data_IF_345165578513
#
_entry.id   IF_345165578513
#
_cell.length_a   1.000
_cell.length_b   1.000
_cell.length_c   1.000
_cell.angle_alpha   90.00
_cell.angle_beta   90.00
_cell.angle_gamma   90.00
#
_symmetry.space_group_name_H-M   'P 1'
#
loop_
_entity.id
_entity.type
_entity.pdbx_description
1 polymer ?
#
# COMPACT_ATOMS: atom_id res chain seq x y z
N UNK A 1 21.94 -3.24 31.32
CA UNK A 1 21.28 -3.81 30.24
C UNK A 1 22.03 -3.82 28.80
N UNK A 2 22.18 -5.06 28.53
CA UNK A 2 23.01 -5.48 27.12
C UNK A 2 22.08 -5.04 26.01
N UNK A 3 22.42 -3.77 25.13
CA UNK A 3 21.85 -3.15 23.73
C UNK A 3 21.34 -4.06 23.16
N UNK A 4 21.72 -5.60 23.39
CA UNK A 4 21.07 -6.81 22.08
C UNK A 4 20.30 -7.29 22.97
N UNK A 5 18.60 -6.28 22.08
CA UNK A 5 17.58 -6.83 22.48
C UNK A 5 17.97 -8.30 21.90
N UNK A 6 17.30 -9.64 22.63
CA UNK A 6 17.09 -10.69 21.85
C UNK A 6 16.38 -11.06 21.17
N UNK A 7 16.42 -11.45 19.84
CA UNK A 7 15.29 -11.82 18.68
C UNK A 7 15.07 -12.88 19.43
N UNK A 8 13.35 -12.83 20.02
CA UNK A 8 12.64 -13.86 20.49
C UNK A 8 11.82 -13.87 19.46
N UNK A 9 11.52 -15.30 18.69
CA UNK A 9 11.05 -15.38 17.76
C UNK A 9 10.68 -14.71 16.56
N UNK A 10 11.54 -14.22 15.96
CA UNK A 10 11.88 -12.97 14.28
C UNK A 10 10.90 -13.38 13.67
N UNK A 11 10.60 -14.54 12.96
CA UNK A 11 9.93 -15.17 11.92
C UNK A 11 8.06 -15.34 12.00
N UNK A 12 7.98 -14.38 13.49
CA UNK A 12 6.38 -14.58 13.93
C UNK A 12 6.04 -13.10 12.53
N UNK A 13 6.79 -12.67 12.13
CA UNK A 13 6.15 -11.64 11.34
C UNK A 13 6.03 -11.81 10.13
N UNK A 14 5.99 -12.59 9.67
CA UNK A 14 5.46 -13.24 8.27
C UNK A 14 4.31 -14.22 8.71
N UNK A 15 3.63 -14.68 10.03
CA UNK A 15 2.65 -15.81 10.43
C UNK A 15 1.46 -14.84 10.16
N UNK A 16 0.84 -15.22 9.19
CA UNK A 16 -0.79 -15.09 9.29
C UNK A 16 -0.91 -13.49 8.62
N UNK A 17 0.37 -12.80 7.64
CA UNK A 17 0.69 -11.50 7.13
C UNK A 17 -0.62 -10.42 7.05
N UNK A 18 -2.28 -10.83 6.57
CA UNK A 18 -3.30 -10.10 6.44
C UNK A 18 -3.34 -9.86 8.01
N UNK A 19 -2.96 -9.84 9.45
CA UNK A 19 -3.11 -8.79 10.63
C UNK A 19 -2.09 -8.32 10.55
N UNK A 20 -0.77 -8.39 10.61
CA UNK A 20 0.03 -7.07 10.38
C UNK A 20 -0.47 -6.02 9.37
N UNK A 21 -0.78 -6.42 8.46
CA UNK A 21 -1.66 -5.59 7.01
C UNK A 21 -2.85 -4.75 7.60
N UNK A 22 -3.63 -6.13 8.59
CA UNK A 22 -5.05 -4.92 8.84
C UNK A 22 -4.49 -4.07 9.72
N UNK A 23 -3.54 -4.20 11.06
CA UNK A 23 -3.13 -3.68 12.45
C UNK A 23 -2.58 -2.26 11.50
N UNK A 24 -1.61 -2.12 10.52
CA UNK A 24 -1.42 -1.10 10.16
C UNK A 24 -2.15 -0.20 9.51
N UNK A 25 -2.85 -0.90 8.82
CA UNK A 25 -4.41 -0.05 8.24
C UNK A 25 -4.93 0.47 9.17
N UNK A 26 -5.56 -0.60 9.96
CA UNK A 26 -6.50 0.30 11.33
C UNK A 26 -5.92 1.56 12.02
N UNK A 27 -4.04 1.36 12.41
CA UNK A 27 -3.28 2.27 13.13
C UNK A 27 -3.49 3.33 11.92
N UNK A 28 -3.16 3.22 11.13
CA UNK A 28 -3.10 4.61 10.31
C UNK A 28 -4.46 5.21 10.26
N UNK A 29 -5.73 4.35 9.49
CA UNK A 29 -7.13 4.94 9.77
C UNK A 29 -7.40 6.02 11.31
N UNK A 30 -6.76 4.92 12.07
CA UNK A 30 -7.53 5.37 13.57
C UNK A 30 -6.77 7.08 13.91
N UNK A 31 -5.70 6.89 13.24
CA UNK A 31 -4.44 8.57 14.08
C UNK A 31 -5.11 8.95 12.93
N UNK A 32 -5.28 9.44 11.53
CA UNK A 32 -5.92 10.19 10.62
C UNK A 32 -7.16 10.66 11.22
N UNK A 33 -8.28 9.82 11.53
CA UNK A 33 -9.84 10.07 11.60
C UNK A 33 -9.70 10.57 12.62
N UNK A 34 -8.95 10.40 13.73
CA UNK A 34 -8.70 11.25 15.27
C UNK A 34 -8.02 12.67 15.07
N UNK A 35 -7.29 12.99 14.22
CA UNK A 35 -6.29 14.45 13.79
C UNK A 35 -7.66 14.98 13.26
N UNK A 36 -8.22 14.50 12.36
CA UNK A 36 -9.51 15.35 11.56
C UNK A 36 -10.58 15.73 12.04
N UNK A 37 -10.63 15.02 13.23
CA UNK A 37 -11.90 14.94 14.51
C UNK A 37 -11.33 16.18 15.49
N UNK A 38 -10.20 16.30 15.65
CA UNK A 38 -9.69 17.67 16.26
C UNK A 38 -9.34 18.42 15.89
N UNK A 39 -9.12 18.63 14.37
CA UNK A 39 -9.29 19.86 13.79
C UNK A 39 -10.34 19.80 13.61
N UNK A 40 -11.78 19.64 13.35
CA UNK A 40 -12.80 19.87 13.10
C UNK A 40 -13.57 19.74 14.77
N UNK A 41 -13.86 19.57 15.65
CA UNK A 41 -14.01 19.62 16.98
C UNK A 41 -13.13 21.48 17.09
N UNK A 42 -12.10 21.63 16.84
CA UNK A 42 -11.75 22.83 17.09
C UNK A 42 -12.08 23.80 16.45
N UNK A 43 -12.97 23.76 15.16
CA UNK A 43 -13.83 24.35 14.77
C UNK A 43 -15.32 24.60 14.60
N UNK A 44 -15.40 24.15 15.84
CA UNK A 44 -17.03 23.98 16.75
C UNK A 44 -17.51 22.33 16.09
N UNK A 45 -17.11 21.10 15.43
CA UNK A 45 -17.80 19.88 15.48
C UNK A 45 -17.96 19.56 16.70
N UNK A 46 -18.85 18.47 17.52
CA UNK A 46 -18.14 17.61 18.35
C UNK A 46 -17.40 16.15 18.64
N UNK A 47 -16.51 16.75 19.38
CA UNK A 47 -15.60 14.93 18.79
C UNK A 47 -16.34 13.66 19.72
N UNK A 48 -16.00 12.68 18.82
CA UNK A 48 -16.75 11.61 18.83
C UNK A 48 -15.78 10.76 19.93
N UNK A 49 -15.61 11.61 21.36
CA UNK A 49 -14.63 10.61 22.46
C UNK A 49 -15.28 9.19 22.52
N UNK A 50 -16.42 8.86 23.10
CA UNK A 50 -16.72 7.11 23.14
C UNK A 50 -15.89 6.65 21.76
N UNK A 51 -16.73 6.59 20.80
CA UNK A 51 -15.99 6.08 19.65
C UNK A 51 -14.52 5.97 19.35
N UNK A 52 -13.66 6.71 19.68
CA UNK A 52 -12.02 6.64 19.36
C UNK A 52 -11.86 6.04 20.83
N UNK A 53 -12.58 6.01 21.82
CA UNK A 53 -12.00 5.00 23.35
C UNK A 53 -12.39 3.82 22.75
N UNK A 54 -13.60 3.27 22.51
CA UNK A 54 -13.98 1.97 21.97
C UNK A 54 -12.78 1.76 20.43
N UNK A 55 -12.37 2.68 19.95
CA UNK A 55 -11.21 1.69 18.46
C UNK A 55 -10.07 1.78 19.14
N UNK A 56 -9.66 2.88 19.94
CA UNK A 56 -8.18 2.30 20.82
C UNK A 56 -8.39 1.17 21.47
N UNK A 57 -9.16 0.83 22.35
CA UNK A 57 -9.30 -0.70 23.00
C UNK A 57 -8.85 -1.50 21.98
N UNK A 58 -9.80 -1.54 20.95
CA UNK A 58 -9.74 -2.62 19.61
C UNK A 58 -8.57 -2.80 19.14
N UNK A 59 -7.65 -1.49 18.69
CA UNK A 59 -7.15 -1.54 18.51
C UNK A 59 -5.47 -2.34 19.47
N UNK A 60 -5.70 -1.82 20.40
CA UNK A 60 -4.57 -2.10 21.66
C UNK A 60 -4.84 -3.83 21.99
N UNK A 61 -6.67 -4.52 22.20
CA UNK A 61 -6.28 -5.45 21.99
C UNK A 61 -5.38 -6.40 21.11
N UNK A 62 -5.69 -6.36 19.45
CA UNK A 62 -5.25 -6.48 18.35
C UNK A 62 -3.43 -6.49 18.76
N UNK A 63 -2.65 -5.44 19.08
CA UNK A 63 -1.50 -5.00 19.54
C UNK A 63 -1.22 -5.81 20.59
N UNK A 64 -1.83 -7.12 21.10
CA UNK A 64 -1.64 -8.22 22.08
C UNK A 64 -0.28 -9.22 21.78
N UNK A 65 0.97 -9.48 22.00
CA UNK A 65 1.72 -10.18 21.08
C UNK A 65 1.00 -11.48 20.67
N UNK A 66 0.47 -12.18 20.93
CA UNK A 66 0.03 -14.01 20.93
C UNK A 66 -1.26 -13.56 19.20
N UNK A 67 -1.87 -12.04 19.43
CA UNK A 67 -3.07 -11.64 18.36
C UNK A 67 -2.30 -11.52 17.33
N UNK A 68 -1.41 -10.40 17.06
CA UNK A 68 -0.43 -9.49 16.38
C UNK A 68 0.66 -10.23 15.45
N UNK A 69 0.88 -11.35 16.37
CA UNK A 69 2.00 -12.31 16.09
C UNK A 69 1.06 -13.44 15.25
N UNK A 70 -0.11 -13.80 15.00
CA UNK A 70 -1.12 -14.64 14.62
C UNK A 70 -0.81 -16.01 15.09
N UNK A 71 0.16 -16.05 16.25
CA UNK A 71 0.44 -17.80 17.05
C UNK A 71 -0.14 -18.12 17.39
N UNK A 72 -1.60 -17.89 17.37
CA UNK A 72 -3.11 -18.43 18.50
C UNK A 72 -3.64 -19.58 17.19
N UNK A 73 -4.48 -19.42 18.35
CA UNK A 73 -5.61 -20.74 17.51
C UNK A 73 -6.64 -20.07 16.73
N UNK A 74 -6.93 -20.61 15.76
CA UNK A 74 -7.94 -19.96 14.06
C UNK A 74 -9.27 -19.48 14.78
N UNK A 75 -9.67 -19.36 16.06
CA UNK A 75 -11.04 -19.24 16.48
C UNK A 75 -10.80 -17.62 17.15
N UNK A 76 -9.70 -17.06 17.23
CA UNK A 76 -9.19 -15.90 17.68
C UNK A 76 -9.33 -15.10 17.06
N UNK A 77 -9.57 -15.36 15.52
CA UNK A 77 -9.21 -14.59 14.53
C UNK A 77 -10.20 -14.65 13.85
N UNK A 78 -11.58 -15.46 13.85
CA UNK A 78 -12.63 -14.89 13.37
C UNK A 78 -12.98 -13.32 14.27
N UNK A 79 -12.78 -12.70 15.16
CA UNK A 79 -12.99 -11.53 16.24
C UNK A 79 -11.96 -10.59 15.76
N UNK A 80 -11.00 -11.29 15.34
CA UNK A 80 -9.87 -9.90 15.18
C UNK A 80 -10.45 -9.71 13.27
N UNK A 81 -10.68 -10.23 12.29
CA UNK A 81 -11.78 -9.44 11.38
C UNK A 81 -12.83 -8.94 11.35
N UNK A 82 -13.40 -9.39 12.46
CA UNK A 82 -14.78 -8.27 13.25
C UNK A 82 -14.15 -7.51 13.57
N UNK A 83 -13.08 -7.04 14.40
CA UNK A 83 -12.96 -6.11 14.68
C UNK A 83 -11.95 -5.00 13.83
N UNK A 84 -11.33 -5.57 12.31
CA UNK A 84 -10.86 -5.02 11.53
C UNK A 84 -11.95 -4.50 10.67
N UNK A 85 -13.44 -4.94 10.88
CA UNK A 85 -14.64 -4.28 9.59
C UNK A 85 -15.13 -3.34 10.71
N UNK A 86 -15.20 -3.59 11.94
CA UNK A 86 -15.64 -2.43 12.28
C UNK A 86 -15.28 -1.25 12.58
N UNK A 87 -13.67 -1.17 12.70
CA UNK A 87 -12.70 -0.04 13.14
C UNK A 87 -12.58 0.54 11.73
N UNK A 88 -12.56 -0.21 10.17
CA UNK A 88 -12.62 0.41 8.79
C UNK A 88 -13.76 1.47 8.69
N UNK A 89 -14.77 0.74 8.99
CA UNK A 89 -16.21 1.43 8.85
C UNK A 89 -16.54 2.42 9.55
N UNK A 90 -16.16 2.13 10.95
CA UNK A 90 -16.24 3.23 12.21
C UNK A 90 -15.91 4.65 11.94
N UNK A 91 -14.10 4.04 11.79
CA UNK A 91 -13.23 5.29 11.41
C UNK A 91 -12.98 6.24 10.51
N UNK A 92 -13.39 5.43 9.14
CA UNK A 92 -14.02 5.81 7.42
C UNK A 92 -15.04 6.80 7.83
N UNK A 93 -15.61 6.19 8.60
CA UNK A 93 -17.31 7.41 8.74
C UNK A 93 -16.92 8.58 9.59
N UNK A 94 -16.04 8.31 10.94
CA UNK A 94 -15.71 9.62 11.36
C UNK A 94 -14.81 10.51 10.45
N UNK A 95 -13.90 10.20 9.88
CA UNK A 95 -12.54 10.64 8.94
C UNK A 95 -13.63 11.39 7.94
N UNK A 96 -14.76 10.77 7.24
CA UNK A 96 -15.39 11.38 6.17
C UNK A 96 -16.70 12.46 6.62
N UNK A 97 -17.16 12.48 7.72
CA UNK A 97 -18.17 13.10 8.41
C UNK A 97 -17.01 14.72 9.09
N UNK A 98 -15.72 14.41 9.31
CA UNK A 98 -14.72 15.52 9.95
C UNK A 98 -14.05 16.27 8.85
N UNK A 99 -13.99 15.58 8.10
CA UNK A 99 -13.56 16.44 6.09
C UNK A 99 -14.55 17.28 5.74
N UNK A 100 -15.38 16.55 5.70
CA UNK A 100 -17.19 17.05 5.68
C UNK A 100 -17.38 18.56 6.05
N UNK A 101 -17.53 18.37 7.59
CA UNK A 101 -17.33 19.28 8.33
C UNK A 101 -16.12 20.68 8.29
N UNK A 102 -15.06 19.96 8.23
CA UNK A 102 -13.81 21.00 7.79
C UNK A 102 -14.09 21.81 6.40
N UNK A 103 -14.38 21.09 5.29
CA UNK A 103 -15.01 21.25 4.06
C UNK A 103 -15.95 22.46 3.75
N UNK A 104 -16.96 22.37 4.64
CA UNK A 104 -18.03 23.27 4.24
C UNK A 104 -17.51 24.85 4.83
N UNK A 105 -16.24 24.95 5.59
CA UNK A 105 -15.89 26.38 6.10
C UNK A 105 -14.88 26.68 5.32
N UNK A 106 -14.74 25.95 4.31
CA UNK A 106 -13.87 26.37 3.08
C UNK A 106 -14.34 27.56 1.47
N UNK A 107 -13.71 28.17 1.60
CA UNK A 107 -14.23 29.20 0.56
C UNK A 107 -13.43 28.57 -0.28
N UNK A 108 -14.00 27.96 -1.40
CA UNK A 108 -13.59 27.35 -2.47
C UNK A 108 -13.72 28.50 -3.72
N UNK A 109 -14.64 29.27 -3.63
CA UNK A 109 -15.20 30.84 -4.44
C UNK A 109 -15.88 29.67 -5.80
N UNK A 110 -16.34 28.50 -5.64
CA UNK A 110 -17.48 28.16 -6.46
C UNK A 110 -16.62 26.73 -6.93
N UNK A 111 -16.23 26.34 -7.74
CA UNK A 111 -15.84 24.58 -7.78
C UNK A 111 -14.26 24.63 -7.85
N UNK A 112 -13.94 23.66 -6.70
CA UNK A 112 -12.46 23.45 -6.44
C UNK A 112 -12.65 22.32 -5.87
N UNK A 113 -11.42 20.94 -6.10
CA UNK A 113 -11.42 19.78 -5.48
C UNK A 113 -10.30 20.85 -3.88
N UNK A 114 -10.62 20.11 -2.66
CA UNK A 114 -10.19 19.94 -1.35
C UNK A 114 -9.16 18.95 -1.45
N UNK A 115 -8.19 18.98 -1.28
CA UNK A 115 -7.01 17.91 -1.06
C UNK A 115 -6.54 18.19 0.20
N UNK A 116 -6.57 17.31 1.54
CA UNK A 116 -6.06 16.87 2.80
C UNK A 116 -4.75 16.13 2.86
N UNK A 117 -3.75 16.60 4.02
CA UNK A 117 -2.91 15.79 3.95
C UNK A 117 -2.36 15.41 5.43
N UNK A 118 -2.81 14.25 5.63
CA UNK A 118 -2.97 13.86 6.87
C UNK A 118 -1.41 13.49 7.70
N UNK A 119 -0.42 14.03 7.14
CA UNK A 119 1.71 13.81 7.56
C UNK A 119 1.87 14.91 7.63
N UNK A 120 2.47 15.15 9.33
CA UNK A 120 3.19 16.24 9.76
C UNK A 120 4.54 16.38 8.50
N UNK A 121 4.73 15.94 7.49
CA UNK A 121 5.81 17.14 6.58
C UNK A 121 4.52 17.73 5.41
N UNK A 122 5.17 18.00 4.37
CA UNK A 122 4.66 18.67 3.20
C UNK A 122 4.91 17.56 2.58
N UNK A 123 3.90 17.51 1.82
CA UNK A 123 3.40 16.01 0.66
C UNK A 123 3.34 17.00 -0.63
N UNK A 124 4.30 16.45 -1.22
CA UNK A 124 4.09 16.60 -2.95
C UNK A 124 3.70 14.86 -3.91
N UNK A 125 2.20 14.59 -4.18
CA UNK A 125 2.08 14.00 -4.52
C UNK A 125 0.88 13.62 -6.01
N UNK A 126 0.92 12.37 -6.69
CA UNK A 126 -0.10 12.40 -7.36
C UNK A 126 -1.59 12.19 -6.60
N UNK A 127 -2.36 13.08 -6.97
CA UNK A 127 -4.02 12.96 -6.35
C UNK A 127 -4.85 12.57 -7.32
N UNK A 128 -5.50 11.36 -7.60
CA UNK A 128 -6.72 11.29 -8.37
C UNK A 128 -8.15 11.36 -7.94
N UNK A 129 -8.37 12.12 -8.59
CA UNK A 129 -9.95 12.42 -7.94
C UNK A 129 -11.30 11.69 -8.46
N UNK A 130 -12.13 11.50 -7.76
CA UNK A 130 -13.37 11.06 -8.40
C UNK A 130 -14.14 10.97 -9.44
N UNK A 131 -13.39 12.39 -9.95
CA UNK A 131 -13.78 12.32 -11.45
C UNK A 131 -12.92 12.15 -12.56
N UNK A 132 -11.68 11.17 -12.00
CA UNK A 132 -10.75 10.39 -13.43
C UNK A 132 -9.67 11.60 -13.28
N UNK A 133 -10.31 12.55 -12.67
CA UNK A 133 -8.29 13.68 -12.75
C UNK A 133 -7.68 13.70 -12.33
N UNK A 134 -6.59 13.72 -12.70
CA UNK A 134 -5.24 13.59 -12.26
C UNK A 134 -4.12 14.74 -11.97
N UNK A 135 -3.64 14.86 -10.72
CA UNK A 135 -2.53 15.82 -10.77
C UNK A 135 -1.32 16.05 -9.88
N UNK A 136 -0.53 16.54 -9.60
CA UNK A 136 0.10 16.37 -8.45
C UNK A 136 0.18 17.66 -7.76
N UNK A 137 -0.53 17.33 -6.53
CA UNK A 137 -0.78 18.38 -5.37
C UNK A 137 0.30 18.05 -4.52
N UNK A 138 0.35 19.73 -4.09
CA UNK A 138 1.62 19.97 -2.95
C UNK A 138 0.98 20.57 -2.14
N UNK A 139 0.49 20.06 -0.75
CA UNK A 139 -0.53 19.90 0.29
C UNK A 139 0.56 20.10 1.33
N UNK A 140 0.06 21.58 2.64
CA UNK A 140 1.02 21.41 3.59
C UNK A 140 0.90 20.30 5.06
N UNK A 141 1.57 20.05 5.92
CA UNK A 141 1.65 19.23 7.19
C UNK A 141 0.25 19.15 7.55
N UNK A 142 -0.64 18.35 8.17
CA UNK A 142 -1.59 18.37 8.45
C UNK A 142 -2.59 19.46 7.98
N UNK A 143 -2.94 19.47 6.93
CA UNK A 143 -3.76 21.22 6.38
C UNK A 143 -4.36 20.68 5.55
N UNK A 144 -4.43 21.31 4.01
CA UNK A 144 -5.77 20.95 3.18
C UNK A 144 -4.71 22.68 2.11
N UNK A 145 -5.10 22.29 0.48
CA UNK A 145 -4.95 23.01 -0.42
C UNK A 145 -6.22 22.48 -1.25
N UNK A 146 -6.93 23.81 -1.76
CA UNK A 146 -8.10 24.09 -2.93
C UNK A 146 -7.55 23.97 -4.03
N UNK A 147 -7.66 23.21 -4.95
CA UNK A 147 -7.46 22.96 -6.65
C UNK A 147 -8.66 23.37 -7.23
N UNK A 148 -8.44 24.72 -8.20
CA UNK A 148 -9.25 25.05 -9.16
C UNK A 148 -9.10 24.19 -10.50
N UNK A 149 -10.22 23.80 -11.28
CA UNK A 149 -10.31 22.84 -12.28
C UNK A 149 -10.25 23.92 -13.51
N UNK A 150 -8.98 24.61 -14.02
CA UNK A 150 -8.97 24.96 -15.64
C UNK A 150 -9.24 24.32 -16.62
N UNK A 151 -9.98 24.55 -17.21
CA UNK A 151 -10.86 24.02 -18.96
C UNK A 151 -9.47 23.78 -19.75
N UNK A 152 -7.62 24.56 -19.22
CA UNK A 152 -7.03 24.42 -19.86
C UNK A 152 -6.18 22.58 -20.33
N UNK A 153 -6.61 22.19 -21.03
CA UNK A 153 -5.11 20.94 -22.05
C UNK A 153 -4.38 21.95 -22.01
N UNK A 154 -3.54 21.82 -20.85
CA UNK A 154 -2.13 21.82 -20.57
C UNK A 154 -1.29 20.36 -21.03
N UNK A 155 -0.81 20.10 -22.34
CA UNK A 155 -0.41 18.59 -22.85
C UNK A 155 0.77 18.98 -21.59
N UNK A 156 0.90 17.56 -21.29
CA UNK A 156 2.10 17.55 -20.08
C UNK A 156 3.21 17.39 -20.97
N UNK A 157 3.93 18.20 -19.87
CA UNK A 157 5.28 18.80 -20.62
C UNK A 157 6.12 17.62 -20.48
N UNK A 158 6.46 16.26 -19.96
CA UNK A 158 7.43 15.58 -19.93
C UNK A 158 5.90 14.23 -19.95
N UNK A 159 5.79 13.73 -20.67
CA UNK A 159 5.55 12.57 -21.59
C UNK A 159 5.76 10.80 -20.74
N UNK A 160 5.38 10.40 -20.23
CA UNK A 160 5.82 8.66 -20.40
C UNK A 160 5.72 8.60 -22.04
N UNK A 161 6.80 7.51 -22.05
CA UNK A 161 6.64 6.96 -23.47
C UNK A 161 6.94 5.54 -23.22
N UNK A 162 5.76 4.86 -24.33
CA UNK A 162 6.27 3.51 -24.14
C UNK A 162 6.18 3.14 -25.55
N UNK A 163 6.99 1.54 -25.49
CA UNK A 163 7.65 1.32 -27.10
C UNK A 163 7.69 -0.37 -26.80
N UNK A 164 6.63 -0.86 -27.36
CA UNK A 164 6.75 -2.44 -26.73
C UNK A 164 6.74 -2.77 -25.50
N UNK A 165 7.76 -3.47 -25.14
CA UNK A 165 8.31 -3.90 -23.59
C UNK A 165 9.30 -2.73 -22.78
N UNK A 166 9.09 -1.40 -22.95
CA UNK A 166 9.96 -0.62 -22.46
C UNK A 166 8.97 0.81 -22.11
N UNK A 167 9.44 1.26 -20.87
CA UNK A 167 8.98 2.55 -20.61
C UNK A 167 9.42 3.70 -19.88
N UNK A 168 9.56 4.82 -20.73
CA UNK A 168 10.52 5.80 -20.74
C UNK A 168 9.97 6.77 -19.94
N UNK A 169 10.20 7.33 -18.87
CA UNK A 169 9.91 8.47 -18.05
C UNK A 169 10.78 9.23 -18.01
N UNK A 170 10.99 11.18 -17.04
CA UNK A 170 11.63 11.71 -16.83
C UNK A 170 12.84 11.69 -16.27
N UNK A 171 12.66 10.08 -15.28
CA UNK A 171 13.80 10.27 -13.99
C UNK A 171 14.38 8.86 -14.68
N UNK A 172 13.78 7.40 -14.66
CA UNK A 172 14.31 6.07 -15.19
C UNK A 172 13.45 5.79 -16.71
N UNK A 173 14.50 4.82 -17.00
CA UNK A 173 13.65 3.56 -17.93
C UNK A 173 13.36 2.25 -17.51
N UNK A 174 12.34 1.74 -17.81
CA UNK A 174 12.52 0.45 -17.29
C UNK A 174 12.27 -0.33 -18.74
N UNK A 175 12.59 -1.82 -18.76
CA UNK A 175 12.19 -3.12 -19.27
C UNK A 175 11.86 -4.22 -18.96
N UNK A 176 10.60 -4.98 -19.26
CA UNK A 176 10.14 -6.24 -19.01
C UNK A 176 10.82 -6.96 -19.96
N UNK A 177 11.12 -8.15 -19.45
CA UNK A 177 11.44 -9.43 -20.07
C UNK A 177 10.27 -10.40 -20.57
N UNK A 178 9.88 -9.93 -21.96
CA UNK A 178 8.98 -10.88 -22.44
C UNK A 178 8.81 -12.42 -22.20
N UNK A 179 10.05 -13.38 -21.95
CA UNK A 179 10.05 -14.40 -21.42
C UNK A 179 9.58 -14.70 -20.23
N UNK A 180 10.08 -13.82 -18.88
CA UNK A 180 9.73 -13.98 -17.63
C UNK A 180 9.31 -13.28 -16.80
N UNK A 181 8.81 -12.44 -17.19
CA UNK A 181 8.56 -10.74 -16.60
C UNK A 181 9.14 -10.21 -15.59
N UNK A 182 10.67 -10.36 -16.05
CA UNK A 182 11.37 -9.91 -14.95
C UNK A 182 11.64 -7.79 -15.04
N UNK A 183 11.68 -7.33 -14.34
CA UNK A 183 11.52 -5.92 -14.83
C UNK A 183 12.63 -5.62 -14.59
N UNK A 184 13.49 -4.84 -15.30
CA UNK A 184 14.76 -4.22 -15.47
C UNK A 184 14.43 -2.46 -15.34
N UNK A 185 15.12 -1.43 -14.55
CA UNK A 185 15.24 -0.20 -14.55
C UNK A 185 16.65 0.29 -14.68
N UNK A 186 16.82 1.61 -15.16
CA UNK A 186 18.01 2.16 -15.40
C UNK A 186 17.81 3.63 -15.14
N UNK A 187 18.61 4.27 -14.68
CA UNK A 187 18.60 5.91 -14.65
C UNK A 187 18.74 6.39 -16.15
N UNK A 188 18.50 8.00 -16.31
CA UNK A 188 19.47 8.38 -17.69
C UNK A 188 20.77 8.41 -18.06
N UNK A 189 21.50 7.82 -17.09
CA UNK A 189 22.88 7.98 -17.85
C UNK A 189 22.89 6.45 -18.34
N UNK A 190 22.14 5.85 -17.66
CA UNK A 190 22.15 4.23 -18.46
C UNK A 190 23.14 2.90 -17.78
N UNK A 191 23.25 3.66 -16.40
CA UNK A 191 23.08 2.76 -15.01
C UNK A 191 22.30 1.83 -14.67
N UNK A 192 22.28 0.22 -14.24
CA UNK A 192 21.21 -0.55 -13.72
C UNK A 192 20.85 -0.17 -12.69
N UNK A 193 19.46 0.20 -12.07
CA UNK A 193 19.38 0.76 -10.85
C UNK A 193 18.36 -0.20 -9.84
N UNK A 194 17.71 -1.06 -10.76
CA UNK A 194 17.20 -2.32 -9.80
C UNK A 194 17.22 -3.47 -11.34
N UNK A 195 16.80 -4.63 -10.59
CA UNK A 195 15.82 -6.06 -11.25
C UNK A 195 14.87 -6.55 -10.56
N UNK A 196 14.21 -6.72 -10.91
CA UNK A 196 13.03 -7.21 -9.63
C UNK A 196 11.59 -7.64 -10.57
N UNK A 197 10.81 -7.60 -9.76
CA UNK A 197 8.93 -8.53 -10.21
C UNK A 197 9.37 -10.20 -10.38
N UNK A 198 10.35 -10.60 -9.44
CA UNK A 198 10.94 -11.93 -9.82
C UNK A 198 9.79 -12.43 -8.56
N UNK A 199 8.83 -13.77 -8.96
CA UNK A 199 8.25 -14.88 -8.01
C UNK A 199 8.88 -15.74 -7.85
N UNK A 200 9.23 -16.55 -6.22
CA UNK A 200 9.77 -16.77 -5.76
C UNK A 200 9.08 -18.37 -5.01
N UNK A 201 9.28 -19.65 -5.12
CA UNK A 201 8.03 -20.27 -4.76
C UNK A 201 9.11 -21.24 -3.85
N UNK A 202 8.94 -20.91 -2.62
CA UNK A 202 9.37 -22.10 -1.61
C UNK A 202 8.58 -22.76 -0.81
N UNK A 203 8.89 -23.90 0.12
CA UNK A 203 8.25 -25.05 0.72
C UNK A 203 8.19 -24.11 2.15
N UNK A 204 7.28 -24.25 2.82
CA UNK A 204 6.72 -23.78 3.80
C UNK A 204 6.49 -25.16 5.15
N UNK A 205 7.15 -25.61 5.91
CA UNK A 205 6.76 -26.80 6.43
C UNK A 205 7.20 -27.10 8.40
N UNK A 206 7.49 -25.60 8.83
CA UNK A 206 7.33 -25.08 10.27
C UNK A 206 6.31 -24.81 10.44
N UNK A 207 6.30 -24.08 11.53
CA UNK A 207 5.02 -23.35 12.39
C UNK A 207 4.95 -22.08 12.56
N UNK A 208 3.84 -21.76 13.44
CA UNK A 208 3.37 -20.08 13.38
C UNK A 208 4.55 -19.32 14.30
N UNK A 209 5.49 -19.85 14.48
CA UNK A 209 6.99 -19.24 15.42
C UNK A 209 8.11 -19.60 14.63
N UNK A 210 8.48 -20.40 13.64
CA UNK A 210 9.52 -20.87 13.07
C UNK A 210 9.31 -21.16 11.50
N UNK A 211 9.61 -20.49 10.77
CA UNK A 211 9.64 -20.76 9.21
C UNK A 211 10.81 -22.04 9.12
N UNK A 212 10.55 -23.67 8.60
CA UNK A 212 11.16 -24.24 8.14
C UNK A 212 11.26 -24.78 6.49
N UNK A 213 11.65 -25.06 5.44
CA UNK A 213 11.87 -25.32 4.31
C UNK A 213 12.64 -26.99 4.36
N UNK A 214 12.15 -27.55 3.30
CA UNK A 214 13.09 -29.09 3.34
C UNK A 214 13.92 -29.00 2.32
N UNK A 215 13.63 -27.83 1.97
CA UNK A 215 14.79 -28.00 0.41
C UNK A 215 15.88 -26.80 0.79
N UNK A 216 15.66 -26.09 1.43
CA UNK A 216 16.57 -25.12 2.14
C UNK A 216 18.19 -25.71 2.10
N UNK A 217 18.99 -24.65 1.11
CA UNK A 217 19.04 -23.48 0.92
C UNK A 217 18.26 -23.45 -0.61
N UNK A 218 18.40 -24.66 -1.07
CA UNK A 218 17.71 -24.43 -2.75
C UNK A 218 16.60 -24.31 -2.34
N UNK A 219 15.55 -23.54 -3.64
CA UNK A 219 14.24 -22.96 -4.06
C UNK A 219 13.26 -24.01 -4.73
N UNK A 220 12.46 -24.11 -4.67
CA UNK A 220 11.49 -25.31 -5.04
C UNK A 220 11.61 -24.47 -6.92
N UNK A 221 10.99 -23.28 -6.89
CA UNK A 221 11.03 -22.29 -8.55
C UNK A 221 11.59 -21.24 -8.26
N UNK A 222 12.26 -19.96 -9.20
CA UNK A 222 12.20 -18.86 -9.69
C UNK A 222 11.54 -18.50 -10.48
N UNK A 223 11.60 -17.32 -11.25
CA UNK A 223 11.01 -16.99 -12.71
C UNK A 223 12.25 -16.68 -13.67
N UNK A 224 13.33 -16.35 -12.54
CA UNK A 224 14.25 -16.90 -13.15
C UNK A 224 15.15 -18.29 -13.52
N UNK A 225 14.18 -19.09 -13.09
CA UNK A 225 14.71 -20.64 -13.61
C UNK A 225 15.56 -21.46 -12.39
N UNK A 226 15.73 -20.58 -11.68
CA UNK A 226 16.07 -21.46 -10.55
C UNK A 226 15.15 -22.46 -10.16
N UNK A 227 15.86 -22.95 -8.86
CA UNK A 227 15.07 -24.17 -8.73
C UNK A 227 15.00 -25.46 -8.87
N UNK A 228 14.50 -26.75 -9.03
CA UNK A 228 13.80 -28.00 -9.23
C UNK A 228 13.75 -27.64 -10.82
N UNK A 229 14.09 -29.12 -11.48
CA UNK A 229 14.11 -29.14 -12.99
C UNK A 229 12.99 -28.80 -13.94
N UNK A 230 12.08 -29.76 -13.38
CA UNK A 230 10.69 -29.97 -13.26
C UNK A 230 9.27 -28.84 -12.99
N UNK A 231 9.66 -27.71 -13.26
CA UNK A 231 8.97 -26.74 -13.09
C UNK A 231 9.38 -25.46 -13.90
N UNK A 232 8.05 -24.35 -14.06
CA UNK A 232 8.45 -23.50 -15.37
C UNK A 232 7.43 -22.64 -15.03
N UNK A 233 7.94 -21.08 -14.46
CA UNK A 233 6.70 -19.68 -14.81
C UNK A 233 7.12 -19.83 -16.09
N UNK A 234 5.98 -19.58 -16.68
CA UNK A 234 5.30 -18.67 -18.10
C UNK A 234 4.73 -17.42 -17.86
N UNK A 235 4.76 -16.12 -18.23
CA UNK A 235 3.79 -15.21 -18.50
C UNK A 235 3.24 -15.70 -19.26
N UNK A 236 1.94 -15.55 -18.77
CA UNK A 236 0.90 -15.83 -19.81
C UNK A 236 0.40 -14.76 -20.81
N UNK A 237 -0.05 -13.71 -20.38
CA UNK A 237 0.53 -12.36 -21.00
C UNK A 237 0.89 -11.45 -20.48
N UNK A 238 1.15 -10.13 -20.70
CA UNK A 238 1.98 -9.39 -20.19
C UNK A 238 1.25 -7.69 -21.28
N UNK A 239 1.42 -6.79 -20.56
CA UNK A 239 0.52 -5.43 -21.76
C UNK A 239 1.07 -4.54 -20.46
N UNK A 240 1.20 -3.38 -21.39
CA UNK A 240 1.29 -1.96 -20.86
C UNK A 240 -0.10 -1.11 -21.87
N UNK A 241 -0.57 -0.81 -20.67
CA UNK A 241 -1.84 0.06 -20.54
C UNK A 241 -1.58 1.92 -20.37
N UNK A 242 -1.19 2.48 -21.09
CA UNK A 242 -1.30 4.54 -21.23
C UNK A 242 -2.69 4.91 -20.61
N UNK A 243 -2.74 5.48 -19.57
CA UNK A 243 -4.09 5.98 -18.94
C UNK A 243 -3.13 7.38 -18.95
N UNK A 244 -4.61 8.20 -19.44
CA UNK A 244 -4.05 9.68 -19.55
C UNK A 244 -2.89 10.07 -19.14
N UNK A 245 -2.37 9.48 -17.52
CA UNK A 245 -1.11 10.80 -16.95
C UNK A 245 -0.63 9.15 -16.44
N UNK A 246 -0.59 7.98 -16.24
CA UNK A 246 -0.10 6.77 -15.80
C UNK A 246 -0.09 5.74 -16.84
N UNK A 247 1.12 4.94 -16.53
CA UNK A 247 1.03 3.56 -17.53
C UNK A 247 1.18 2.39 -16.15
N UNK A 248 0.32 1.71 -16.75
CA UNK A 248 0.11 0.60 -15.71
C UNK A 248 0.26 -0.64 -16.68
N UNK A 249 1.52 -1.10 -15.96
CA UNK A 249 1.95 -2.76 -16.27
C UNK A 249 1.38 -3.97 -15.50
N UNK A 250 0.73 -4.67 -16.55
CA UNK A 250 -0.31 -5.57 -16.17
C UNK A 250 0.29 -7.14 -16.39
N UNK A 251 0.41 -7.37 -15.48
CA UNK A 251 1.53 -9.23 -15.59
C UNK A 251 0.06 -10.03 -15.35
N UNK A 252 -0.20 -11.28 -16.09
CA UNK A 252 -0.78 -12.70 -15.73
C UNK A 252 0.42 -13.63 -15.92
N UNK A 253 0.43 -14.20 -14.77
CA UNK A 253 1.24 -15.53 -14.66
C UNK A 253 0.69 -16.33 -14.49
N UNK A 254 1.47 -17.95 -15.13
CA UNK A 254 1.24 -19.78 -14.83
C UNK A 254 2.45 -20.26 -14.63
N UNK A 255 2.07 -20.77 -13.12
CA UNK A 255 3.34 -21.48 -12.88
C UNK A 255 2.58 -23.10 -13.03
N UNK A 256 3.37 -23.59 -14.27
CA UNK A 256 3.33 -25.17 -14.70
C UNK A 256 4.49 -25.99 -13.99
N UNK A 257 3.70 -27.05 -13.69
CA UNK A 257 4.90 -28.46 -12.55
C UNK A 257 4.56 -29.50 -13.61
N UNK A 258 5.17 -29.67 -14.08
CA UNK A 258 5.48 -31.75 -15.02
C UNK A 258 5.06 -31.80 -13.87
N UNK A 259 3.93 -32.75 -13.92
CA UNK A 259 4.05 -33.85 -12.46
C UNK A 259 4.26 -35.18 -13.26
#
# INVERSE_FOLDING_TARGET
YDDELVDVFPQVCSSRIWIVQGSRECEGLLTTAEQFATIAWLLGAQYPTNEFQEAWEKVLFIAFHDVITGCGVDEIYEEVKEIFAYLKTKLTQILTESLTFITKKINTNGRGIVVFNSLPWQTRNWVEASNGIGFVGDVPPLGYKVYKLSPQEKEPAKKIKVEGNKVETPFFSLEVNEKNGIIKVWDKAGSLLLSGNEIIIEDEVGDLYYHRSRFSPELIKSESGEGFQYGSFKPKSFRIEEESSRVKIIFENEYYCLT
#
